data_IF_793996722293
#
_entry.id   IF_793996722293
#
_cell.length_a   1.000
_cell.length_b   1.000
_cell.length_c   1.000
_cell.angle_alpha   90.00
_cell.angle_beta   90.00
_cell.angle_gamma   90.00
#
_symmetry.space_group_name_H-M   'P 1'
#
loop_
_entity.id
_entity.type
_entity.pdbx_description
1 polymer ?
#
# COMPACT_ATOMS: atom_id res chain seq x y z
N UNK A 1 -2.44 0.38 1.13
CA UNK A 1 -2.14 0.40 -0.66
C UNK A 1 -2.44 1.36 -1.26
N UNK A 2 -2.01 2.13 -2.06
CA UNK A 2 -2.03 3.35 -2.37
C UNK A 2 -2.66 2.65 -3.85
N UNK A 3 -3.36 4.09 -4.30
CA UNK A 3 -4.45 4.15 -5.60
C UNK A 3 -3.91 3.77 -6.44
N UNK A 4 -5.10 2.40 -7.21
CA UNK A 4 -5.31 2.23 -8.89
C UNK A 4 -6.51 2.02 -9.10
N UNK A 5 -7.36 2.44 -10.64
CA UNK A 5 -8.20 1.79 -10.90
C UNK A 5 -9.12 0.78 -10.68
N UNK A 6 -9.87 0.16 -10.40
CA UNK A 6 -10.24 -1.10 -11.12
C UNK A 6 -10.24 -1.36 -12.31
N UNK A 7 -10.29 -2.39 -13.04
CA UNK A 7 -10.18 -2.51 -14.87
C UNK A 7 -8.50 -2.41 -15.42
N UNK A 8 -7.82 -1.94 -14.09
CA UNK A 8 -6.21 -1.54 -14.79
C UNK A 8 -5.59 -2.35 -14.49
N UNK A 9 -4.58 -3.47 -15.25
CA UNK A 9 -3.73 -4.40 -14.58
C UNK A 9 -2.59 -4.08 -13.75
N UNK A 10 -2.44 -2.72 -13.63
CA UNK A 10 -1.49 -2.16 -11.67
C UNK A 10 -2.41 -2.42 -10.79
N UNK A 11 -3.79 -2.06 -11.13
CA UNK A 11 -4.82 -2.36 -9.54
C UNK A 11 -4.90 -3.80 -9.58
N UNK A 12 -5.10 -4.86 -10.03
CA UNK A 12 -5.34 -6.07 -10.01
C UNK A 12 -3.66 -6.46 -9.29
N UNK A 13 -2.82 -6.30 -9.73
CA UNK A 13 -1.53 -6.59 -9.61
C UNK A 13 -1.29 -6.08 -7.80
N UNK A 14 -1.64 -4.99 -7.40
CA UNK A 14 -1.82 -4.20 -6.01
C UNK A 14 -2.43 -5.15 -5.04
N UNK A 15 -3.39 -5.65 -5.80
CA UNK A 15 -4.93 -6.12 -5.15
C UNK A 15 -4.26 -7.45 -4.28
N UNK A 16 -3.97 -8.11 -5.47
CA UNK A 16 -3.09 -9.79 -5.48
C UNK A 16 -2.29 -9.53 -4.65
N UNK A 17 -1.39 -8.69 -4.89
CA UNK A 17 0.07 -8.13 -3.66
C UNK A 17 -0.40 -8.35 -1.82
N UNK A 18 -1.13 -7.13 -2.20
CA UNK A 18 -2.09 -6.95 -0.44
C UNK A 18 -2.65 -8.19 -0.23
N UNK A 19 -3.39 -9.08 -0.53
CA UNK A 19 -4.20 -10.30 -0.65
C UNK A 19 -3.00 -11.24 -0.15
N UNK A 20 -2.11 -11.27 -0.99
CA UNK A 20 -0.72 -12.57 -0.62
C UNK A 20 -0.46 -12.12 0.91
N UNK A 21 0.43 -11.12 0.76
CA UNK A 21 1.24 -10.86 2.50
C UNK A 21 0.00 -10.39 3.35
N UNK A 22 -1.26 -10.12 3.23
CA UNK A 22 -2.21 -10.65 4.62
C UNK A 22 -2.12 -12.18 4.28
N UNK A 23 -2.47 -13.00 3.87
CA UNK A 23 -2.60 -14.65 3.42
C UNK A 23 -1.36 -14.72 4.26
N UNK A 24 -0.30 -14.53 3.75
CA UNK A 24 1.01 -14.85 4.57
C UNK A 24 1.33 -14.45 5.80
N UNK A 25 0.25 -13.88 6.90
CA UNK A 25 0.54 -13.03 7.91
C UNK A 25 1.58 -12.05 7.70
N UNK A 26 1.65 -11.73 6.88
CA UNK A 26 2.63 -10.31 6.68
C UNK A 26 2.52 -9.20 6.87
N UNK A 27 1.20 -9.07 7.12
CA UNK A 27 0.30 -7.97 7.44
C UNK A 27 -0.82 -8.33 8.25
N UNK A 28 -1.45 -7.68 9.19
CA UNK A 28 -2.70 -7.75 10.44
C UNK A 28 -3.82 -7.28 9.52
N UNK A 29 -3.79 -5.79 8.83
CA UNK A 29 -5.19 -5.52 8.39
C UNK A 29 -4.27 -4.36 7.06
N UNK A 30 -5.31 -4.10 6.28
CA UNK A 30 -5.15 -3.30 5.28
C UNK A 30 -5.48 -2.08 5.28
N UNK A 31 -5.04 -0.86 4.88
CA UNK A 31 -5.89 0.37 4.36
C UNK A 31 -6.04 0.88 3.56
N UNK A 32 -6.65 0.72 2.75
CA UNK A 32 -6.61 1.52 1.23
C UNK A 32 -7.34 2.86 0.84
N UNK A 33 -6.50 3.47 0.11
CA UNK A 33 -6.58 4.65 0.29
C UNK A 33 -6.09 5.16 -0.72
N UNK A 34 -7.28 6.12 -1.55
CA UNK A 34 -7.56 6.29 -2.72
C UNK A 34 -8.72 8.02 -2.97
N UNK A 35 -9.20 7.87 -4.23
CA UNK A 35 -9.47 9.32 -4.52
C UNK A 35 -11.37 9.11 -4.44
N UNK A 36 -11.79 10.12 -3.91
CA UNK A 36 -13.28 9.66 -4.29
C UNK A 36 -13.92 11.16 -4.79
N UNK A 37 -13.00 11.83 -5.48
CA UNK A 37 -13.13 13.18 -6.33
C UNK A 37 -14.18 12.97 -7.33
N UNK A 38 -14.88 11.88 -7.58
CA UNK A 38 -15.53 11.57 -9.12
C UNK A 38 -17.27 10.85 -8.55
N UNK A 39 -18.18 11.50 -8.87
CA UNK A 39 -19.71 10.77 -8.57
C UNK A 39 -19.69 9.65 -8.48
N UNK A 40 -18.76 9.07 -10.05
CA UNK A 40 -19.74 7.68 -10.35
C UNK A 40 -18.66 6.12 -10.21
N UNK A 41 -17.27 7.21 -8.94
CA UNK A 41 -16.38 5.57 -8.60
C UNK A 41 -15.89 5.84 -7.54
N UNK A 42 -15.57 5.41 -6.63
CA UNK A 42 -14.95 5.04 -5.08
C UNK A 42 -13.85 4.01 -5.38
N UNK A 43 -12.74 4.59 -5.47
CA UNK A 43 -11.68 3.89 -5.58
C UNK A 43 -11.42 2.62 -4.54
N UNK A 44 -11.32 3.35 -2.67
CA UNK A 44 -11.11 2.85 -1.66
C UNK A 44 -12.46 1.17 -1.76
N UNK A 45 -13.76 1.57 -2.05
CA UNK A 45 -14.21 0.68 -1.85
C UNK A 45 -14.18 0.13 -3.01
N UNK A 46 -13.98 0.02 -4.26
CA UNK A 46 -13.53 -0.89 -5.18
C UNK A 46 -12.41 -1.27 -5.16
N UNK A 47 -11.21 -0.68 -4.14
CA UNK A 47 -10.18 -1.94 -3.74
C UNK A 47 -10.91 -2.86 -2.62
N UNK A 48 -11.51 -2.14 -1.34
CA UNK A 48 -12.08 -3.04 -0.59
C UNK A 48 -12.94 -4.49 -1.27
N UNK A 49 -13.73 -4.07 -2.61
CA UNK A 49 -14.72 -5.44 -2.66
C UNK A 49 -13.62 -6.32 -3.60
N UNK A 50 -12.30 -5.85 -4.31
CA UNK A 50 -11.79 -6.39 -4.67
C UNK A 50 -10.83 -7.55 -3.98
N UNK A 51 -10.24 -6.98 -2.45
CA UNK A 51 -10.00 -7.47 -1.51
C UNK A 51 -10.63 -8.65 -1.04
N UNK A 52 -12.06 -8.56 -0.99
CA UNK A 52 -12.94 -9.33 -0.26
C UNK A 52 -13.15 -10.64 -0.96
N UNK A 53 -13.38 -10.09 -2.24
CA UNK A 53 -13.53 -11.20 -3.75
C UNK A 53 -11.90 -12.21 -3.47
N UNK A 54 -10.98 -11.63 -2.89
CA UNK A 54 -9.62 -12.29 -2.81
C UNK A 54 -9.35 -13.27 -1.36
N UNK A 55 -10.52 -13.05 -0.47
CA UNK A 55 -10.89 -13.78 0.75
C UNK A 55 -10.37 -13.42 1.76
N UNK A 56 -9.73 -12.04 1.17
CA UNK A 56 -9.40 -10.85 2.90
C UNK A 56 -10.72 -10.41 3.75
N UNK A 57 -10.77 -10.65 4.80
CA UNK A 57 -12.20 -10.52 5.53
C UNK A 57 -12.41 -8.80 5.81
N UNK A 58 -13.83 -8.93 5.49
CA UNK A 58 -14.09 -7.17 5.26
C UNK A 58 -13.95 -6.41 6.89
N UNK A 59 -13.62 -6.97 7.62
CA UNK A 59 -13.20 -6.34 8.81
C UNK A 59 -11.98 -6.41 9.16
N UNK A 60 -10.96 -6.06 8.41
CA UNK A 60 -9.75 -5.94 8.58
C UNK A 60 -9.00 -5.35 7.43
N UNK A 61 -10.19 -4.55 6.64
CA UNK A 61 -9.87 -3.85 5.78
C UNK A 61 -10.25 -2.22 6.01
N UNK A 62 -9.39 -1.13 5.86
CA UNK A 62 -10.07 0.40 6.10
C UNK A 62 -9.69 1.03 5.68
N UNK A 63 -11.12 1.47 4.75
CA UNK A 63 -10.69 3.02 3.72
C UNK A 63 -10.35 4.16 4.16
N UNK A 64 -9.81 4.51 3.46
CA UNK A 64 -9.40 6.37 3.31
C UNK A 64 -9.53 6.76 2.09
N UNK A 65 -10.57 7.47 2.21
CA UNK A 65 -11.45 8.31 1.10
C UNK A 65 -11.00 9.77 1.09
N UNK A 66 -9.83 9.83 1.40
CA UNK A 66 -9.18 11.52 1.38
C UNK A 66 -8.06 11.80 0.69
N UNK A 67 -7.73 10.14 0.23
CA UNK A 67 -6.40 9.52 -0.01
C UNK A 67 -6.30 10.64 -1.47
N UNK A 68 -6.38 11.36 -1.90
CA UNK A 68 -5.89 12.41 -3.39
C UNK A 68 -4.74 12.72 -3.51
N UNK A 69 -3.08 12.47 -2.68
CA UNK A 69 -2.38 12.33 -3.80
C UNK A 69 -1.03 10.85 -2.89
N UNK A 70 -0.41 10.77 -3.03
CA UNK A 70 0.67 10.18 -2.41
C UNK A 70 1.01 10.30 -0.77
N UNK A 71 0.91 11.82 -0.88
CA UNK A 71 1.21 12.73 0.07
C UNK A 71 0.07 12.47 1.30
N UNK A 72 -1.06 12.44 0.88
CA UNK A 72 -2.11 12.72 1.89
C UNK A 72 -2.38 11.29 2.43
N UNK A 73 -2.25 10.01 1.79
CA UNK A 73 -2.30 9.07 2.16
C UNK A 73 -1.43 8.32 3.13
N UNK A 74 0.11 8.76 2.91
CA UNK A 74 0.95 8.72 3.78
C UNK A 74 0.84 9.51 5.08
N UNK A 75 0.74 10.76 4.71
CA UNK A 75 0.43 11.17 6.05
C UNK A 75 -1.07 11.05 7.01
N UNK A 76 -1.62 10.58 6.29
CA UNK A 76 -3.08 10.36 6.69
C UNK A 76 -3.09 8.73 7.36
N UNK A 77 -2.21 8.22 6.94
CA UNK A 77 -1.92 6.79 7.65
C UNK A 77 -1.72 6.98 9.46
N UNK A 78 -0.37 8.04 9.21
CA UNK A 78 0.03 8.63 10.68
C UNK A 78 -1.23 9.13 11.17
N UNK A 79 -1.57 10.56 11.12
CA UNK A 79 -2.64 11.34 11.62
C UNK A 79 -3.95 11.10 11.92
N UNK A 80 -4.67 10.19 10.89
CA UNK A 80 -6.21 9.90 11.39
C UNK A 80 -5.68 8.18 11.59
N UNK A 81 -4.84 7.62 11.26
CA UNK A 81 -5.40 5.69 11.24
C UNK A 81 -4.21 5.46 12.59
N UNK A 82 -2.95 6.24 12.96
CA UNK A 82 -2.02 6.58 14.51
C UNK A 82 -1.21 5.73 14.21
N UNK A 83 -0.72 5.37 12.65
CA UNK A 83 -0.06 4.26 11.94
C UNK A 83 1.31 4.87 11.90
N UNK A 84 2.44 4.35 12.68
CA UNK A 84 3.95 5.29 12.39
C UNK A 84 4.39 4.32 12.03
N UNK A 85 4.45 2.83 11.60
CA UNK A 85 5.08 1.90 10.94
C UNK A 85 4.21 0.92 10.20
N UNK A 86 4.11 1.45 8.86
CA UNK A 86 3.64 0.28 7.63
C UNK A 86 4.03 0.15 6.38
N UNK A 87 3.72 -1.04 5.98
CA UNK A 87 3.86 -1.70 4.60
C UNK A 87 3.28 -0.86 3.72
N UNK A 88 3.77 -0.03 2.31
CA UNK A 88 3.23 0.43 1.46
C UNK A 88 3.65 -0.45 0.45
N UNK A 89 2.33 -0.70 -0.34
CA UNK A 89 2.25 -1.56 -0.84
C UNK A 89 1.51 -1.18 -2.60
N UNK A 90 2.67 -0.54 -3.71
CA UNK A 90 2.26 0.06 -5.13
C UNK A 90 3.02 -0.43 -5.92
N UNK A 91 3.37 0.52 -6.90
CA UNK A 91 4.06 -0.13 -7.63
C UNK A 91 5.54 1.08 -7.47
N UNK A 92 6.75 0.03 -8.07
CA UNK A 92 8.19 0.81 -7.62
C UNK A 92 8.23 2.37 -7.65
N UNK A 93 7.90 2.94 -8.58
CA UNK A 93 8.11 4.37 -8.71
C UNK A 93 7.16 4.68 -7.85
N UNK A 94 6.05 4.48 -7.10
CA UNK A 94 4.83 5.52 -6.26
C UNK A 94 5.76 5.08 -4.98
N UNK A 95 6.58 3.79 -4.86
CA UNK A 95 7.41 3.47 -3.45
C UNK A 95 8.07 4.42 -3.10
N UNK A 96 8.81 4.63 -3.69
CA UNK A 96 10.02 5.68 -3.70
C UNK A 96 9.62 7.02 -3.29
N UNK A 97 8.59 7.81 -3.72
CA UNK A 97 8.21 8.48 -3.91
C UNK A 97 7.15 8.40 -2.27
N UNK A 98 6.53 7.35 -1.77
CA UNK A 98 6.04 7.36 -0.63
C UNK A 98 6.49 7.37 0.55
N UNK A 99 7.98 6.18 0.51
CA UNK A 99 9.38 5.78 1.29
C UNK A 99 9.49 7.80 1.94
N UNK A 100 10.21 8.46 0.34
CA UNK A 100 10.78 9.54 0.78
C UNK A 100 9.80 10.39 1.42
N UNK A 101 8.87 10.61 1.45
CA UNK A 101 7.46 11.24 2.13
C UNK A 101 7.15 10.33 3.44
N UNK A 102 7.21 9.58 3.56
CA UNK A 102 7.02 8.91 5.07
C UNK A 102 8.13 8.86 5.75
N UNK A 103 9.87 9.34 5.48
CA UNK A 103 11.04 9.62 6.24
C UNK A 103 10.78 11.32 6.47
N UNK A 104 9.95 11.68 5.57
CA UNK A 104 10.11 12.99 5.93
C UNK A 104 8.87 13.58 7.20
N UNK A 105 8.08 12.92 7.37
CA UNK A 105 7.09 12.68 8.53
C UNK A 105 7.20 11.53 9.88
N UNK A 106 8.68 11.28 9.46
CA UNK A 106 8.82 10.57 10.77
C UNK A 106 7.42 9.49 11.12
N UNK A 107 7.81 8.31 9.80
CA UNK A 107 6.58 7.27 9.75
C UNK A 107 7.53 6.22 9.30
N UNK A 108 8.10 5.38 10.06
CA UNK A 108 8.85 3.95 9.99
C UNK A 108 7.65 3.09 8.65
N UNK A 109 8.51 3.02 7.21
CA UNK A 109 7.71 3.06 6.16
C UNK A 109 8.86 2.10 5.29
N UNK A 110 8.23 0.79 4.92
CA UNK A 110 8.84 -0.02 3.76
C UNK A 110 7.74 -0.19 2.71
N UNK A 111 8.52 -0.32 1.88
CA UNK A 111 7.80 -0.11 0.29
C UNK A 111 8.01 -1.86 -0.19
N UNK A 112 6.59 -2.04 -0.94
CA UNK A 112 6.37 -3.50 -1.05
C UNK A 112 6.19 -3.29 -2.41
N UNK A 113 6.86 -3.67 -3.44
CA UNK A 113 6.50 -3.14 -4.71
C UNK A 113 5.95 -4.45 -5.78
N UNK A 114 4.25 -3.60 -5.77
CA UNK A 114 3.77 -5.21 -6.83
C UNK A 114 4.31 -5.37 -8.45
N UNK A 115 4.18 -6.34 -8.42
CA UNK A 115 5.00 -6.71 -10.01
C UNK A 115 4.66 -5.77 -11.03
N UNK A 116 5.82 -5.38 -11.62
CA UNK A 116 5.42 -4.50 -13.27
C UNK A 116 4.83 -5.04 -14.41
N UNK A 117 4.03 -4.40 -15.27
CA UNK A 117 3.63 -4.80 -16.34
C UNK A 117 4.60 -5.58 -17.44
N UNK A 118 5.81 -5.10 -17.39
CA UNK A 118 6.55 -5.72 -18.50
C UNK A 118 7.82 -6.49 -17.75
N UNK A 119 8.02 -6.59 -16.40
CA UNK A 119 9.08 -7.58 -15.69
C UNK A 119 9.40 -8.64 -16.29
N UNK A 120 9.35 -9.51 -17.37
CA UNK A 120 10.29 -10.57 -17.22
C UNK A 120 11.72 -10.38 -16.54
N UNK A 121 11.44 -11.16 -15.38
CA UNK A 121 12.90 -11.34 -14.59
C UNK A 121 13.88 -9.62 -14.34
N UNK A 122 13.66 -9.65 -12.98
CA UNK A 122 14.87 -9.09 -12.40
C UNK A 122 14.85 -8.80 -10.71
N UNK A 123 15.79 -9.69 -9.38
CA UNK A 123 15.71 -8.65 -8.44
C UNK A 123 15.06 -8.38 -7.54
N UNK A 124 15.65 -9.22 -6.35
CA UNK A 124 14.91 -8.52 -5.18
C UNK A 124 16.40 -7.57 -4.85
N UNK A 125 16.33 -6.59 -5.12
CA UNK A 125 17.24 -5.38 -4.64
C UNK A 125 16.76 -4.90 -3.17
N UNK A 126 17.67 -5.79 -2.54
CA UNK A 126 18.43 -5.28 -2.01
C UNK A 126 17.91 -3.96 -1.12
N UNK A 127 17.35 -3.86 0.25
CA UNK A 127 17.34 -2.53 1.03
C UNK A 127 16.99 -3.12 2.60
N UNK A 128 18.13 -4.25 2.73
CA UNK A 128 18.20 -4.51 3.94
C UNK A 128 19.67 -4.62 4.92
N UNK A 129 20.53 -3.74 4.22
CA UNK A 129 22.27 -3.88 4.54
C UNK A 129 22.11 -2.50 5.07
N UNK A 130 22.29 -2.74 6.32
CA UNK A 130 23.10 -1.91 7.31
C UNK A 130 22.02 -1.35 8.38
N UNK A 131 21.84 -1.91 9.61
CA UNK A 131 21.76 -1.22 11.18
C UNK A 131 21.52 -2.51 11.91
N UNK A 132 22.84 -3.00 11.67
CA UNK A 132 23.17 -3.34 13.16
C UNK A 132 23.31 -2.22 13.85
N UNK A 133 22.73 -2.10 14.95
CA UNK A 133 22.75 -1.18 16.04
C UNK A 133 21.61 -1.77 16.98
N UNK A 134 21.60 -2.37 18.62
CA UNK A 134 21.50 -2.39 19.61
C UNK A 134 20.30 -3.45 19.51
N UNK A 135 20.91 -4.93 19.51
CA UNK A 135 20.30 -6.01 20.58
C UNK A 135 21.75 -5.73 21.83
N UNK A 136 21.17 -4.90 23.18
CA UNK A 136 21.49 -5.64 24.37
C UNK A 136 20.63 -6.43 25.16
#
# INVERSE_FOLDING_TARGET
MLGARPGNRYFTRRIDTAAALYHAGKVKWLLVSGDNGRKNYDEASGMQQALIAKGVPAKVIFCDYAGFSTLDSVVRAKKVFGENHITIISQEFHNQRAIWLAKQYGIDAIGFNAPDLNMKHGFYTQLRRNSLASAR
#
